data_IF_930967646309
#
_entry.id   IF_930967646309
#
_cell.length_a   1.000
_cell.length_b   1.000
_cell.length_c   1.000
_cell.angle_alpha   90.00
_cell.angle_beta   90.00
_cell.angle_gamma   90.00
#
_symmetry.space_group_name_H-M   'P 1'
#
loop_
_entity.id
_entity.type
_entity.pdbx_description
1 polymer ?
#
# COMPACT_ATOMS: atom_id res chain seq x y z
N UNK A 1 1.36 -11.62 -9.05
CA UNK A 1 0.00 -12.51 -8.01
C UNK A 1 -0.44 -13.67 -8.95
N UNK A 2 -1.11 -14.04 -9.85
CA UNK A 2 -2.01 -15.03 -10.50
C UNK A 2 -1.25 -16.73 -10.73
N UNK A 3 0.19 -16.64 -11.24
CA UNK A 3 1.09 -17.24 -11.00
C UNK A 3 1.49 -17.99 -10.25
N UNK A 4 2.11 -17.12 -9.40
CA UNK A 4 2.53 -17.19 -8.01
C UNK A 4 1.50 -18.05 -6.86
N UNK A 5 0.33 -17.52 -6.93
CA UNK A 5 -0.42 -18.52 -6.04
C UNK A 5 -1.20 -19.79 -7.12
N UNK A 6 -1.18 -19.68 -8.40
CA UNK A 6 -1.28 -21.30 -9.02
C UNK A 6 -0.16 -22.24 -8.78
N UNK A 7 1.61 -21.71 -8.96
CA UNK A 7 2.45 -22.54 -8.44
C UNK A 7 2.48 -23.16 -7.02
N UNK A 8 1.83 -21.99 -5.90
CA UNK A 8 1.53 -22.92 -4.51
C UNK A 8 0.75 -23.83 -4.52
N UNK A 9 -0.55 -24.00 -5.14
CA UNK A 9 -1.75 -24.54 -5.21
C UNK A 9 -2.76 -23.82 -4.77
N UNK A 10 -2.48 -22.51 -4.77
CA UNK A 10 -3.50 -21.68 -3.83
C UNK A 10 -4.64 -21.22 -5.08
N UNK A 11 -5.69 -22.07 -4.83
CA UNK A 11 -6.46 -21.84 -6.06
C UNK A 11 -7.48 -20.37 -5.81
N UNK A 12 -7.80 -19.98 -4.36
CA UNK A 12 -8.10 -19.10 -3.83
C UNK A 12 -7.76 -18.40 -2.47
N UNK A 13 -7.42 -17.08 -2.45
CA UNK A 13 -6.78 -16.86 -1.20
C UNK A 13 -7.83 -15.38 -0.55
N UNK A 14 -7.59 -15.28 1.01
CA UNK A 14 -7.63 -13.72 1.42
C UNK A 14 -6.39 -12.89 0.97
N UNK A 15 -6.77 -12.07 0.42
CA UNK A 15 -5.04 -11.28 0.21
C UNK A 15 -5.50 -10.42 0.97
N UNK A 16 -3.95 -9.70 1.30
CA UNK A 16 -4.21 -8.26 2.36
C UNK A 16 -2.91 -7.47 1.60
N UNK A 17 -3.08 -6.23 1.49
CA UNK A 17 -1.84 -5.14 1.05
C UNK A 17 -2.00 -3.63 1.43
N UNK A 18 -0.48 -3.27 2.04
CA UNK A 18 -0.17 -2.11 2.48
C UNK A 18 0.44 -1.37 1.50
N UNK A 19 0.21 -0.49 1.50
CA UNK A 19 0.90 0.95 0.52
C UNK A 19 0.76 0.39 -0.76
N UNK A 20 2.13 0.72 -1.65
CA UNK A 20 2.03 0.18 -3.18
C UNK A 20 1.29 -1.78 -3.11
N UNK A 21 1.62 -2.30 -1.73
CA UNK A 21 0.89 -3.70 -1.90
C UNK A 21 -0.83 -3.41 -2.02
N UNK A 22 -1.33 -2.76 -0.99
CA UNK A 22 -2.68 -2.36 -1.63
C UNK A 22 -2.91 -2.70 -2.94
N UNK A 23 -2.15 -1.57 -3.95
CA UNK A 23 -2.80 -1.23 -5.26
C UNK A 23 -2.44 -2.65 -5.94
N UNK A 24 -1.51 -4.02 -5.54
CA UNK A 24 -1.20 -5.18 -5.87
C UNK A 24 -2.13 -5.80 -6.19
N UNK A 25 -3.06 -5.50 -4.36
CA UNK A 25 -3.98 -6.73 -4.13
C UNK A 25 -5.58 -6.08 -4.57
N UNK A 26 -5.86 -4.90 -4.75
CA UNK A 26 -7.05 -4.50 -5.74
C UNK A 26 -7.01 -4.68 -7.07
N UNK A 27 -5.50 -4.53 -7.59
CA UNK A 27 -5.34 -5.37 -9.04
C UNK A 27 -5.73 -6.49 -9.14
N UNK A 28 -5.56 -7.49 -8.88
CA UNK A 28 -5.33 -8.86 -8.53
C UNK A 28 -6.71 -9.67 -8.28
N UNK A 29 -7.68 -8.88 -7.01
CA UNK A 29 -8.80 -9.21 -7.14
C UNK A 29 -9.63 -8.34 -7.97
N UNK A 30 -9.21 -7.17 -8.91
CA UNK A 30 -10.44 -6.90 -10.23
C UNK A 30 -10.11 -7.78 -11.46
N UNK A 31 -9.12 -8.30 -11.41
CA UNK A 31 -8.71 -9.01 -12.48
C UNK A 31 -9.22 -10.63 -12.18
N UNK A 32 -8.99 -11.54 -11.50
CA UNK A 32 -9.59 -12.26 -10.67
C UNK A 32 -10.59 -12.77 -9.89
N UNK A 33 -11.75 -11.62 -9.56
CA UNK A 33 -12.61 -12.06 -8.48
C UNK A 33 -12.68 -13.68 -7.93
N UNK A 34 -12.86 -14.39 -8.74
CA UNK A 34 -13.22 -15.73 -8.53
C UNK A 34 -12.21 -16.17 -7.78
N UNK A 35 -10.72 -15.62 -7.80
CA UNK A 35 -9.51 -16.22 -6.93
C UNK A 35 -9.13 -15.42 -5.48
N UNK A 36 -10.10 -14.50 -5.30
CA UNK A 36 -10.39 -13.54 -3.79
C UNK A 36 -11.41 -14.08 -3.05
N UNK A 37 -11.50 -14.34 -1.96
CA UNK A 37 -12.08 -14.78 -0.93
C UNK A 37 -12.72 -13.54 0.05
N UNK A 38 -11.92 -12.66 0.38
CA UNK A 38 -11.79 -11.69 1.20
C UNK A 38 -10.67 -10.44 0.63
N UNK A 39 -10.59 -9.42 0.49
CA UNK A 39 -9.09 -7.86 0.67
C UNK A 39 -9.51 -7.21 1.64
N UNK A 40 -8.52 -7.26 2.27
CA UNK A 40 -7.74 -5.62 3.32
C UNK A 40 -7.02 -5.06 2.47
N UNK A 41 -7.36 -3.91 2.27
CA UNK A 41 -6.55 -2.89 1.69
C UNK A 41 -5.64 -1.85 3.10
N UNK A 42 -4.52 -1.90 3.35
CA UNK A 42 -3.98 -0.79 4.29
C UNK A 42 -3.18 0.11 3.80
N UNK A 43 -3.72 1.74 4.16
CA UNK A 43 -3.31 2.77 4.24
C UNK A 43 -2.14 3.28 2.89
N UNK A 44 -3.07 4.05 2.21
CA UNK A 44 -2.20 4.68 0.69
C UNK A 44 -3.40 5.22 0.11
N UNK A 45 -3.50 5.25 -1.21
CA UNK A 45 -4.55 5.35 -1.71
C UNK A 45 -4.61 4.51 -2.94
N UNK A 46 -5.81 4.16 -3.66
CA UNK A 46 -5.98 3.95 -4.98
C UNK A 46 -5.82 4.89 -6.34
N UNK A 47 -4.75 4.72 -6.76
CA UNK A 47 -4.81 5.80 -8.14
C UNK A 47 -5.86 5.46 -9.22
N UNK A 48 -6.59 6.58 -9.81
CA UNK A 48 -7.09 6.10 -10.71
C UNK A 48 -9.33 6.19 -10.20
N UNK A 49 -8.97 6.59 -8.82
CA UNK A 49 -10.62 6.21 -8.13
C UNK A 49 -10.33 7.54 -7.33
N UNK A 50 -11.96 8.53 -7.26
CA UNK A 50 -12.53 9.26 -6.92
C UNK A 50 -11.23 10.88 -7.00
N UNK A 51 -11.43 11.17 -5.68
CA UNK A 51 -9.82 12.80 -6.06
C UNK A 51 -8.43 11.70 -5.64
N UNK A 52 -8.02 11.09 -6.43
CA UNK A 52 -6.61 10.56 -6.54
C UNK A 52 -5.69 11.31 -6.63
N UNK A 53 -5.82 12.63 -7.60
CA UNK A 53 -5.09 13.54 -7.72
C UNK A 53 -4.77 14.49 -7.16
N UNK A 54 -5.66 15.14 -5.89
CA UNK A 54 -5.29 15.74 -4.87
C UNK A 54 -4.33 15.41 -4.21
N UNK A 55 -4.58 13.77 -3.67
CA UNK A 55 -3.60 13.23 -2.94
C UNK A 55 -2.58 13.21 -3.71
N UNK A 56 -1.92 12.67 -5.22
CA UNK A 56 -1.16 12.60 -5.65
C UNK A 56 -0.17 13.71 -6.18
N UNK A 57 -0.69 14.88 -5.84
CA UNK A 57 0.13 16.10 -6.51
C UNK A 57 0.23 16.77 -5.05
N UNK A 58 -0.05 16.06 -4.11
CA UNK A 58 0.53 16.83 -2.51
C UNK A 58 1.87 17.11 -2.49
N UNK A 59 2.33 17.75 -2.56
CA UNK A 59 3.89 18.61 -1.99
C UNK A 59 4.99 17.06 -1.34
N UNK A 60 4.06 17.03 -0.19
CA UNK A 60 4.87 15.82 0.89
C UNK A 60 4.65 14.29 0.11
N UNK A 61 3.75 14.11 -1.18
CA UNK A 61 4.40 13.12 -1.72
C UNK A 61 5.21 13.10 -3.16
N UNK A 62 6.17 13.73 -3.08
CA UNK A 62 7.72 14.03 -4.06
C UNK A 62 7.55 12.90 -4.77
N UNK A 63 7.48 11.80 -3.97
CA UNK A 63 8.31 10.59 -3.84
C UNK A 63 7.86 9.99 -5.26
N UNK A 64 6.65 10.00 -5.88
CA UNK A 64 5.62 9.63 -6.98
C UNK A 64 6.01 9.65 -8.10
N UNK A 65 7.12 11.15 -8.26
CA UNK A 65 7.71 11.82 -9.33
C UNK A 65 9.16 11.38 -9.00
N UNK A 66 9.98 10.57 -8.27
CA UNK A 66 11.30 10.63 -7.55
C UNK A 66 11.91 9.36 -8.58
N UNK A 67 11.77 8.93 -9.94
CA UNK A 67 12.80 7.54 -10.43
C UNK A 67 12.94 8.16 -11.45
N UNK A 68 13.92 6.93 -12.15
CA UNK A 68 14.95 7.49 -13.27
C UNK A 68 16.09 7.39 -12.96
N UNK A 69 17.31 7.90 -14.00
CA UNK A 69 18.73 7.89 -13.69
C UNK A 69 19.38 9.28 -12.65
N UNK A 70 18.71 10.10 -12.71
CA UNK A 70 18.98 11.46 -11.72
C UNK A 70 18.50 10.80 -10.13
N UNK A 71 17.44 10.25 -9.54
CA UNK A 71 16.73 9.97 -8.77
C UNK A 71 18.11 8.62 -8.16
N UNK A 72 18.14 7.68 -9.19
CA UNK A 72 19.30 6.28 -8.61
C UNK A 72 20.21 7.29 -8.49
N UNK A 73 21.09 7.78 -9.26
CA UNK A 73 22.09 8.47 -8.50
C UNK A 73 22.18 9.15 -7.49
N UNK A 74 20.88 10.06 -7.18
CA UNK A 74 20.78 10.50 -5.80
C UNK A 74 20.82 9.83 -4.96
N UNK A 75 20.47 8.60 -5.07
CA UNK A 75 20.37 7.81 -3.82
C UNK A 75 21.51 6.60 -3.30
N UNK A 76 22.45 6.54 -4.71
CA UNK A 76 22.92 5.59 -4.73
C UNK A 76 24.33 5.70 -3.06
N UNK A 77 24.58 4.95 -2.35
CA UNK A 77 25.06 4.69 -1.13
C UNK A 77 24.58 5.44 -0.02
N UNK A 78 23.09 6.34 -0.31
CA UNK A 78 22.56 7.12 0.43
C UNK A 78 21.01 6.66 0.80
N UNK A 79 20.90 5.26 0.56
CA UNK A 79 19.50 4.84 0.82
C UNK A 79 18.76 4.85 1.79
N UNK A 80 19.86 4.53 2.95
CA UNK A 80 19.22 5.09 4.43
C UNK A 80 18.08 6.90 4.65
N UNK A 81 19.54 7.53 4.28
CA UNK A 81 18.91 8.80 4.09
C UNK A 81 17.64 8.83 3.79
N UNK A 82 17.79 8.20 1.90
CA UNK A 82 15.98 8.32 1.37
C UNK A 82 15.03 7.83 2.36
N UNK A 83 15.37 6.65 2.54
CA UNK A 83 14.38 5.88 3.70
C UNK A 83 13.98 6.46 4.90
N UNK A 84 14.95 7.42 5.88
CA UNK A 84 14.59 7.53 6.92
C UNK A 84 13.55 8.94 6.74
N UNK A 85 13.62 10.20 6.09
CA UNK A 85 12.10 10.49 5.18
C UNK A 85 11.08 9.99 5.44
N UNK A 86 10.49 9.37 4.81
CA UNK A 86 9.19 8.02 5.24
C UNK A 86 9.11 7.31 6.02
N UNK A 87 9.98 6.75 6.74
CA UNK A 87 10.10 6.28 8.48
C UNK A 87 9.43 7.26 9.01
N UNK A 88 10.12 8.60 8.95
CA UNK A 88 9.88 9.32 10.22
C UNK A 88 8.95 10.27 9.76
N UNK A 89 8.64 11.04 8.28
CA UNK A 89 7.21 11.66 8.00
C UNK A 89 5.89 11.28 7.94
N UNK A 90 5.90 10.46 7.29
CA UNK A 90 4.66 9.69 7.23
C UNK A 90 4.34 8.70 8.55
N UNK A 91 5.20 8.73 9.75
CA UNK A 91 4.71 8.18 10.99
C UNK A 91 3.85 8.79 11.86
N UNK A 92 2.94 8.60 12.36
CA UNK A 92 2.09 9.45 13.68
C UNK A 92 2.87 10.08 14.52
N UNK A 93 4.08 8.92 14.97
CA UNK A 93 4.64 9.71 15.76
C UNK A 93 6.29 9.31 15.44
N UNK A 94 7.45 10.32 14.98
CA UNK A 94 8.49 9.98 14.23
C UNK A 94 9.91 9.40 15.05
N UNK A 95 9.46 9.42 16.70
CA UNK A 95 10.08 8.65 17.46
C UNK A 95 9.60 7.13 17.97
N UNK A 96 8.19 6.74 17.19
CA UNK A 96 8.11 5.30 17.52
C UNK A 96 7.60 5.37 16.27
N UNK A 97 8.08 5.02 14.93
CA UNK A 97 8.01 4.27 13.51
C UNK A 97 8.10 3.12 13.38
N UNK A 98 8.61 2.65 12.59
CA UNK A 98 9.87 1.87 12.45
C UNK A 98 11.26 1.43 12.90
N UNK A 99 11.28 0.39 13.81
CA UNK A 99 12.29 -0.07 14.68
C UNK A 99 14.11 0.15 14.04
N UNK A 100 15.18 0.45 14.77
CA UNK A 100 15.99 0.43 14.06
C UNK A 100 16.40 -0.45 13.55
N UNK A 101 16.27 -1.59 14.15
CA UNK A 101 16.70 -3.09 13.43
C UNK A 101 16.11 -3.60 12.19
N UNK A 102 14.84 -2.90 11.93
CA UNK A 102 14.13 -2.97 10.33
C UNK A 102 14.65 -2.12 9.61
N UNK A 103 14.82 -1.15 10.05
CA UNK A 103 15.65 0.58 9.49
C UNK A 103 17.10 -0.13 8.97
N UNK A 104 17.60 -0.71 9.45
CA UNK A 104 19.02 -1.42 8.81
C UNK A 104 18.72 -2.76 7.83
N UNK A 105 17.73 -3.42 8.14
CA UNK A 105 17.73 -4.30 7.45
C UNK A 105 17.00 -3.91 6.12
N UNK A 106 15.90 -3.17 5.93
CA UNK A 106 15.20 -2.38 4.99
C UNK A 106 17.01 -2.06 4.20
N UNK A 107 17.53 -0.96 4.29
CA UNK A 107 18.41 -0.05 4.22
C UNK A 107 19.32 -0.86 3.33
N UNK A 108 19.94 -2.40 3.88
CA UNK A 108 20.46 -3.13 3.74
C UNK A 108 20.06 -4.46 2.11
N UNK A 109 18.53 -4.14 2.23
CA UNK A 109 17.96 -4.88 1.30
C UNK A 109 17.92 -3.73 -0.28
N UNK A 110 17.02 -2.43 0.14
CA UNK A 110 17.31 -2.03 -1.50
C UNK A 110 18.70 -0.92 -1.40
N UNK A 111 19.89 -1.14 -0.59
CA UNK A 111 21.12 -1.14 -1.43
C UNK A 111 21.50 -1.98 -2.33
N UNK A 112 21.27 -3.04 -2.46
CA UNK A 112 21.36 -4.27 -3.12
C UNK A 112 20.95 -4.27 -4.63
N UNK A 113 22.07 -4.77 -5.61
CA UNK A 113 22.42 -4.38 -7.05
C UNK A 113 20.87 -4.33 -7.52
N UNK A 114 20.07 -3.22 -7.78
CA UNK A 114 18.94 -2.72 -8.40
C UNK A 114 17.54 -2.84 -7.56
N UNK A 115 17.85 -2.72 -6.25
CA UNK A 115 17.05 -2.56 -4.95
C UNK A 115 16.29 -1.40 -5.34
N UNK A 116 17.11 -0.37 -5.30
CA UNK A 116 16.26 0.97 -5.40
C UNK A 116 16.06 1.40 -6.89
N UNK A 117 16.16 0.34 -8.08
CA UNK A 117 15.55 1.07 -9.49
C UNK A 117 14.21 -0.02 -9.13
N UNK A 118 13.92 -1.26 -8.66
CA UNK A 118 12.86 -1.79 -8.84
C UNK A 118 11.87 -1.30 -7.73
N UNK A 119 12.45 -0.67 -6.44
CA UNK A 119 11.57 0.73 -5.82
C UNK A 119 11.24 1.43 -6.73
N UNK A 120 11.74 2.04 -7.34
CA UNK A 120 11.36 2.92 -7.96
C UNK A 120 10.21 2.97 -9.42
N UNK A 121 10.69 2.01 -9.74
CA UNK A 121 9.63 1.24 -10.91
C UNK A 121 8.45 1.44 -11.28
N UNK A 122 7.76 0.83 -9.63
CA UNK A 122 6.64 1.03 -9.10
C UNK A 122 5.67 2.43 -9.66
N UNK A 123 6.72 3.85 -9.54
CA UNK A 123 6.30 5.01 -9.14
C UNK A 123 6.18 5.38 -11.06
N UNK A 124 7.08 4.59 -11.87
CA UNK A 124 6.95 4.54 -13.18
C UNK A 124 5.92 4.10 -13.89
N UNK A 125 5.12 3.25 -13.00
CA UNK A 125 3.80 2.64 -14.38
C UNK A 125 2.45 3.40 -13.53
N UNK A 126 2.87 4.25 -12.41
CA UNK A 126 1.67 4.95 -11.71
C UNK A 126 0.32 5.69 -12.33
N UNK A 127 0.99 6.17 -13.30
CA UNK A 127 -0.59 6.80 -14.19
C UNK A 127 -0.96 5.85 -14.87
N UNK A 128 -0.33 4.53 -15.75
CA UNK A 128 -0.73 3.44 -16.05
C UNK A 128 -1.73 2.97 -15.45
N UNK A 129 -1.41 2.67 -14.23
CA UNK A 129 -2.29 2.21 -13.00
C UNK A 129 -3.28 2.76 -12.23
N UNK A 130 -3.34 4.20 -12.58
CA UNK A 130 -4.54 4.86 -12.62
C UNK A 130 -5.21 4.86 -13.69
N UNK A 131 -5.03 4.60 -15.10
CA UNK A 131 -5.87 4.62 -15.78
C UNK A 131 -6.59 2.86 -15.40
N UNK A 132 -5.90 2.36 -15.92
CA UNK A 132 -5.97 0.35 -15.27
C UNK A 132 -7.05 0.49 -14.02
N UNK A 133 -6.82 1.26 -13.15
CA UNK A 133 -8.07 1.44 -12.01
C UNK A 133 -9.08 1.50 -12.15
N UNK A 134 -8.93 3.03 -12.95
CA UNK A 134 -10.27 3.72 -13.31
C UNK A 134 -11.10 2.34 -14.26
N UNK A 135 -10.60 1.94 -14.59
CA UNK A 135 -11.33 1.04 -15.52
C UNK A 135 -12.15 -0.53 -14.95
N UNK A 136 -10.85 -0.74 -13.57
CA UNK A 136 -11.40 -1.42 -12.53
C UNK A 136 -12.90 -1.17 -11.76
N UNK A 137 -12.68 0.30 -10.91
CA UNK A 137 -13.50 0.50 -10.54
C UNK A 137 -14.76 0.97 -11.41
N UNK A 138 -14.96 0.78 -12.55
CA UNK A 138 -16.57 0.29 -13.44
C UNK A 138 -17.14 -0.97 -12.81
N UNK A 139 -16.98 -2.01 -12.40
CA UNK A 139 -17.11 -3.26 -11.72
C UNK A 139 -16.51 -3.24 -10.21
N UNK A 140 -17.66 -3.14 -9.73
CA UNK A 140 -17.25 -3.41 -8.13
C UNK A 140 -16.90 -4.70 -7.61
N UNK A 141 -15.93 -5.10 -6.90
CA UNK A 141 -15.54 -6.02 -6.64
C UNK A 141 -16.36 -6.78 -5.59
N UNK A 142 -17.56 -8.04 -5.46
CA UNK A 142 -18.43 -8.38 -5.12
C UNK A 142 -17.89 -9.21 -3.50
N UNK A 143 -16.81 -9.64 -3.14
CA UNK A 143 -15.96 -10.12 -2.09
C UNK A 143 -15.92 -8.90 -0.79
N UNK A 144 -16.03 -9.19 0.28
CA UNK A 144 -15.87 -8.32 1.60
C UNK A 144 -14.25 -8.01 1.20
N UNK A 145 -14.82 -6.21 1.99
CA UNK A 145 -13.40 -5.96 1.72
C UNK A 145 -13.47 -5.12 2.93
N UNK A 146 -11.93 -5.11 3.48
CA UNK A 146 -11.38 -3.96 4.14
C UNK A 146 -10.58 -3.29 4.30
N UNK A 147 -10.95 -2.08 5.17
CA UNK A 147 -10.03 -0.72 4.95
C UNK A 147 -9.72 -0.25 6.16
N UNK A 148 -8.24 -0.13 6.39
CA UNK A 148 -7.59 -0.37 7.44
C UNK A 148 -6.38 1.27 7.19
N UNK A 149 -6.68 2.23 8.22
CA UNK A 149 -5.99 3.49 7.64
C UNK A 149 -5.63 4.09 9.02
N UNK A 150 -4.19 4.50 9.30
CA UNK A 150 -3.88 5.26 10.00
C UNK A 150 -4.44 6.89 9.75
N UNK A 151 -5.30 7.23 11.45
CA UNK A 151 -5.82 8.65 11.30
C UNK A 151 -4.64 9.80 11.13
N UNK A 152 -3.08 9.63 11.24
CA UNK A 152 -2.14 10.54 10.93
C UNK A 152 -1.83 10.11 9.77
N UNK A 153 -2.48 9.09 8.61
CA UNK A 153 -1.73 9.13 7.32
C UNK A 153 -3.04 9.02 6.40
N UNK A 154 -3.53 8.21 5.72
CA UNK A 154 -4.98 8.24 4.98
C UNK A 154 -6.54 8.80 5.03
N UNK A 155 -6.17 8.22 6.71
CA UNK A 155 -7.64 8.49 7.33
C UNK A 155 -8.71 8.05 6.47
N UNK A 156 -9.86 9.11 6.39
CA UNK A 156 -11.23 8.30 5.96
C UNK A 156 -10.69 8.39 4.00
N UNK A 157 -9.74 8.72 3.81
CA UNK A 157 -9.58 8.94 1.91
C UNK A 157 -9.63 7.38 1.42
N UNK A 158 -8.73 6.39 2.21
CA UNK A 158 -9.36 5.27 1.42
C UNK A 158 -10.37 4.36 1.45
N UNK A 159 -10.95 4.86 2.98
CA UNK A 159 -12.10 4.28 3.00
C UNK A 159 -13.36 4.43 2.22
N UNK A 160 -13.23 5.91 1.84
CA UNK A 160 -14.09 6.68 0.59
C UNK A 160 -13.80 6.03 -0.80
N UNK A 161 -12.40 5.88 -1.13
CA UNK A 161 -12.01 5.29 -2.05
C UNK A 161 -12.83 3.74 -2.08
N UNK A 162 -12.66 2.67 -1.28
CA UNK A 162 -13.02 1.61 -1.05
C UNK A 162 -14.08 1.52 -0.88
N UNK A 163 -15.27 2.03 -1.02
CA UNK A 163 -16.92 2.03 -0.74
C UNK A 163 -17.21 2.72 -2.26
N UNK A 164 -16.23 3.29 -3.51
CA UNK A 164 -16.56 3.28 -4.87
C UNK A 164 -16.08 1.96 -5.67
N UNK A 165 -15.34 1.05 -5.18
CA UNK A 165 -14.73 -0.04 -6.10
C UNK A 165 -15.61 -1.30 -5.17
N UNK A 166 -16.24 -1.10 -4.18
CA UNK A 166 -15.99 -2.55 -3.28
C UNK A 166 -17.90 -2.55 -3.04
N UNK A 167 -18.83 -3.39 -3.38
CA UNK A 167 -20.16 -3.83 -2.40
C UNK A 167 -20.12 -3.67 -1.18
N UNK A 168 -19.21 -4.21 -0.32
CA UNK A 168 -19.25 -4.48 1.03
C UNK A 168 -17.64 -4.09 1.34
N UNK A 169 -17.69 -2.91 2.22
CA UNK A 169 -16.58 -2.40 3.03
C UNK A 169 -17.09 -1.80 4.46
N UNK A 170 -16.26 -2.95 5.02
CA UNK A 170 -15.87 -2.09 6.36
C UNK A 170 -14.77 -1.37 6.79
N UNK A 171 -14.84 -0.19 7.08
CA UNK A 171 -13.64 0.67 7.39
C UNK A 171 -13.32 1.15 8.27
N UNK A 172 -11.70 1.25 9.20
CA UNK A 172 -11.69 1.35 10.29
C UNK A 172 -10.26 2.29 10.18
N UNK A 173 -10.48 3.50 11.16
CA UNK A 173 -9.15 4.32 11.21
C UNK A 173 -8.40 3.98 12.81
N UNK A 174 -6.94 3.69 12.10
CA UNK A 174 -6.64 3.66 13.84
C UNK A 174 -6.19 4.44 13.85
N UNK A 175 -6.97 4.90 15.86
CA UNK A 175 -6.41 6.29 16.08
C UNK A 175 -5.16 6.60 16.53
N UNK A 176 -4.64 7.42 16.80
CA UNK A 176 -2.67 7.86 16.61
C UNK A 176 -1.78 7.33 15.81
N UNK A 177 -2.25 6.79 14.64
CA UNK A 177 -1.26 5.87 13.77
C UNK A 177 -1.44 6.38 12.49
N UNK A 178 0.28 6.57 11.82
CA UNK A 178 0.29 6.98 10.67
C UNK A 178 0.55 5.93 9.86
N UNK A 179 1.61 5.85 8.87
CA UNK A 179 1.43 4.99 7.43
C UNK A 179 1.92 3.31 7.81
N UNK A 180 2.72 3.26 9.04
CA UNK A 180 3.48 2.14 8.83
C UNK A 180 2.30 1.47 10.39
N UNK A 181 1.25 1.00 9.48
CA UNK A 181 0.13 0.57 10.83
C UNK A 181 0.65 -0.61 11.57
N UNK A 182 1.33 -1.79 11.01
CA UNK A 182 1.83 -2.81 11.60
C UNK A 182 3.35 -2.67 12.37
N UNK A 183 4.00 -1.44 12.32
CA UNK A 183 4.78 -1.14 13.63
C UNK A 183 4.61 -0.46 14.32
N UNK A 184 3.52 0.29 13.94
CA UNK A 184 2.53 1.37 14.79
C UNK A 184 1.41 1.02 16.01
N UNK A 185 0.80 0.30 15.18
CA UNK A 185 -0.07 0.05 15.85
C UNK A 185 -0.44 -1.60 15.29
N UNK A 186 0.36 -2.54 16.09
CA UNK A 186 -0.02 -4.09 15.73
C UNK A 186 -0.85 -4.52 16.62
N UNK A 187 -1.32 -4.10 17.84
CA UNK A 187 -1.61 -4.89 18.84
C UNK A 187 -3.46 -4.35 18.66
N UNK A 188 -3.66 -3.53 17.46
CA UNK A 188 -5.12 -3.18 16.56
C UNK A 188 -4.67 -3.71 15.38
N UNK A 189 -4.01 -3.63 14.86
CA UNK A 189 -4.27 -4.00 13.71
C UNK A 189 -4.07 -5.66 13.17
N UNK A 190 -3.50 -6.42 14.30
CA UNK A 190 -3.22 -7.76 13.70
C UNK A 190 -4.53 -8.57 14.20
N UNK A 191 -5.05 -8.17 14.87
CA UNK A 191 -6.73 -9.02 15.37
C UNK A 191 -7.28 -8.89 14.46
N UNK A 192 -7.62 -7.55 13.94
CA UNK A 192 -8.88 -6.86 13.01
C UNK A 192 -8.57 -8.04 12.32
N UNK A 193 -7.55 -8.13 11.51
CA UNK A 193 -6.72 -9.20 10.14
C UNK A 193 -7.41 -10.21 10.22
N UNK A 194 -6.78 -11.10 11.35
CA UNK A 194 -6.96 -11.92 11.69
C UNK A 194 -8.66 -12.39 11.72
N UNK A 195 -9.38 -11.92 12.52
CA UNK A 195 -10.73 -11.62 12.70
C UNK A 195 -11.52 -11.88 11.20
N UNK A 196 -11.14 -10.77 10.37
CA UNK A 196 -11.22 -10.08 8.90
C UNK A 196 -11.15 -11.63 8.39
N UNK A 197 -10.19 -12.66 8.01
CA UNK A 197 -9.70 -13.71 7.48
C UNK A 197 -10.54 -14.91 7.62
N UNK A 198 -10.61 -14.86 9.19
CA UNK A 198 -11.19 -16.34 9.90
C UNK A 198 -12.53 -16.36 9.85
N UNK A 199 -13.22 -15.40 9.59
CA UNK A 199 -15.25 -16.00 9.41
C UNK A 199 -15.66 -16.37 8.30
#
# INVERSE_FOLDING_TARGET
MRALTTSLGIDRAGVVGHDIGLMVAYAYAAQYPEAVTRIALMDAFLPGVGDWTHVWLMRDLWHFHFYGKTPLALVDGRERIYFEHFWNDFAADPAHSVSEADRQFYAAAYAQPGGMAAGFEVFRAFERDAADFARFAETKLPMPMLVLTGEKASGEFLIAQGRLVAEQVEGVVVEGSGHWLMDEAPEKVIPRLVAFFAA
#
